data_IF_822926250979
#
_entry.id   IF_822926250979
#
_cell.length_a   1.000
_cell.length_b   1.000
_cell.length_c   1.000
_cell.angle_alpha   90.00
_cell.angle_beta   90.00
_cell.angle_gamma   90.00
#
_symmetry.space_group_name_H-M   'P 1'
#
loop_
_entity.id
_entity.type
_entity.pdbx_description
1 polymer ?
#
# COMPACT_ATOMS: atom_id res chain seq x y z
N UNK A 1 20.83 75.65 -13.19
CA UNK A 1 19.93 74.66 -14.03
C UNK A 1 18.37 73.87 -13.05
N UNK A 2 17.21 73.65 -12.97
CA UNK A 2 16.21 73.22 -12.48
C UNK A 2 16.57 71.85 -13.26
N UNK A 3 16.27 70.57 -11.85
CA UNK A 3 16.70 69.08 -12.30
C UNK A 3 14.73 69.25 -12.98
N UNK A 4 14.11 68.34 -13.95
CA UNK A 4 12.57 68.31 -14.16
C UNK A 4 12.45 66.90 -13.78
N UNK A 5 13.32 66.06 -13.52
CA UNK A 5 12.77 64.39 -13.23
C UNK A 5 14.11 63.90 -12.81
N UNK A 6 13.51 63.11 -11.34
CA UNK A 6 14.32 62.61 -10.58
C UNK A 6 13.07 61.45 -10.29
N UNK A 7 14.37 59.99 -10.40
CA UNK A 7 13.86 58.87 -10.02
C UNK A 7 12.17 58.59 -10.45
N UNK A 8 12.16 58.81 -11.92
CA UNK A 8 11.03 58.67 -12.82
C UNK A 8 9.47 59.36 -12.06
N UNK A 9 9.80 60.52 -11.17
CA UNK A 9 8.95 61.26 -11.48
C UNK A 9 9.15 62.77 -11.81
N UNK A 10 8.64 63.60 -11.65
CA UNK A 10 8.13 64.80 -12.46
C UNK A 10 8.56 65.84 -10.61
N UNK A 11 9.81 66.45 -10.65
CA UNK A 11 9.94 67.14 -9.53
C UNK A 11 8.68 68.58 -9.46
N UNK A 12 8.36 69.00 -10.27
CA UNK A 12 7.11 69.89 -10.71
C UNK A 12 6.12 69.39 -9.38
N UNK A 13 5.62 68.28 -9.62
CA UNK A 13 4.57 68.04 -8.69
C UNK A 13 4.72 67.41 -7.52
N UNK A 14 6.09 68.31 -6.82
CA UNK A 14 6.45 67.95 -5.47
C UNK A 14 7.01 68.86 -5.02
N UNK A 15 6.99 70.51 -5.72
CA UNK A 15 7.27 71.45 -5.17
C UNK A 15 6.18 72.25 -4.31
N UNK A 16 5.78 72.54 -3.13
CA UNK A 16 4.86 72.78 -2.29
C UNK A 16 5.54 73.98 -1.11
N UNK A 17 4.79 75.19 -0.97
CA UNK A 17 5.57 76.10 -0.05
C UNK A 17 5.15 75.22 1.55
N UNK A 18 4.45 74.29 2.01
CA UNK A 18 4.34 73.86 3.50
C UNK A 18 4.88 72.37 2.73
N UNK A 19 5.82 71.77 1.97
CA UNK A 19 5.97 70.66 1.96
C UNK A 19 7.19 70.02 3.16
N UNK A 20 7.35 70.37 3.88
CA UNK A 20 8.21 70.80 5.38
C UNK A 20 7.33 70.00 6.26
N UNK A 21 6.38 70.52 6.66
CA UNK A 21 4.91 70.07 7.56
C UNK A 21 4.80 68.77 7.10
N UNK A 22 4.48 68.85 5.95
CA UNK A 22 3.66 67.68 5.94
C UNK A 22 5.11 66.34 5.76
N UNK A 23 5.75 66.33 5.64
CA UNK A 23 7.06 65.42 5.43
C UNK A 23 7.05 65.29 7.48
N UNK A 24 7.46 66.27 8.06
CA UNK A 24 7.19 65.71 9.40
C UNK A 24 6.29 65.35 10.18
N UNK A 25 4.89 65.85 9.61
CA UNK A 25 3.43 64.60 10.08
C UNK A 25 3.71 63.37 9.64
N UNK A 26 4.09 63.20 8.48
CA UNK A 26 4.34 61.20 7.85
C UNK A 26 5.76 61.11 8.31
N UNK A 27 6.75 61.80 8.78
CA UNK A 27 7.52 61.23 9.67
C UNK A 27 7.36 60.68 11.24
N UNK A 28 6.28 61.28 11.61
CA UNK A 28 5.74 61.09 13.05
C UNK A 28 4.68 59.93 12.82
N UNK A 29 3.87 59.56 11.67
CA UNK A 29 3.12 58.48 11.65
C UNK A 29 4.03 57.41 11.02
N UNK A 30 4.85 57.36 10.27
CA UNK A 30 6.28 56.08 10.01
C UNK A 30 6.51 55.99 11.46
N UNK A 31 7.18 56.75 11.73
CA UNK A 31 7.61 56.48 13.31
C UNK A 31 7.03 55.56 14.58
N UNK A 32 5.54 56.09 14.38
CA UNK A 32 4.36 55.30 15.18
C UNK A 32 4.28 53.89 14.71
N UNK A 33 4.29 53.73 12.93
CA UNK A 33 3.51 52.49 12.38
C UNK A 33 4.90 51.79 12.03
N UNK A 34 6.07 52.12 12.37
CA UNK A 34 7.36 51.33 12.52
C UNK A 34 7.50 50.73 14.10
N UNK A 35 7.12 51.45 14.63
CA UNK A 35 6.83 51.09 16.41
C UNK A 35 5.52 50.01 16.55
N UNK A 36 4.75 50.35 15.77
CA UNK A 36 3.38 48.60 15.80
C UNK A 36 4.22 47.83 14.75
N UNK A 37 4.50 48.01 13.75
CA UNK A 37 5.02 46.78 13.39
C UNK A 37 6.53 45.58 13.84
N UNK A 38 7.24 46.81 14.82
CA UNK A 38 8.19 45.88 15.57
C UNK A 38 7.46 45.13 16.75
N UNK A 39 6.09 45.23 17.29
CA UNK A 39 5.39 44.32 18.46
C UNK A 39 4.64 43.60 17.67
N UNK A 40 4.60 42.88 16.23
CA UNK A 40 4.50 41.70 15.78
C UNK A 40 5.82 40.91 16.24
N UNK A 41 5.85 39.79 16.63
CA UNK A 41 7.03 39.47 17.36
C UNK A 41 7.17 38.20 16.48
N UNK A 42 7.74 38.60 15.20
CA UNK A 42 7.96 37.35 14.26
C UNK A 42 8.52 36.27 14.28
N UNK A 43 9.53 36.94 15.00
CA UNK A 43 10.70 35.42 15.41
C UNK A 43 9.77 34.18 16.31
N UNK A 44 9.07 34.36 17.26
CA UNK A 44 8.59 33.57 17.97
C UNK A 44 7.15 32.99 16.59
N UNK A 45 6.43 33.49 16.02
CA UNK A 45 6.31 32.86 14.69
C UNK A 45 6.45 31.97 13.93
N UNK A 46 7.55 32.48 13.56
CA UNK A 46 8.79 31.96 12.49
C UNK A 46 9.42 30.73 13.41
N UNK A 47 9.64 30.37 14.98
CA UNK A 47 10.45 29.24 15.72
C UNK A 47 8.74 28.49 15.96
N UNK A 48 7.69 29.11 15.98
CA UNK A 48 6.32 28.12 16.20
C UNK A 48 6.29 27.03 14.48
N UNK A 49 6.12 27.63 13.37
CA UNK A 49 6.24 27.70 12.10
C UNK A 49 7.31 26.27 12.00
N UNK A 50 8.36 26.49 12.31
CA UNK A 50 9.77 25.35 12.36
C UNK A 50 9.52 24.49 13.58
N UNK A 51 8.86 24.37 14.50
CA UNK A 51 8.74 23.52 15.27
C UNK A 51 7.01 22.85 14.29
N UNK A 52 6.26 22.82 13.66
CA UNK A 52 4.92 22.19 12.82
C UNK A 52 5.97 21.82 11.72
N UNK A 53 6.73 22.23 11.27
CA UNK A 53 7.49 21.77 9.92
C UNK A 53 8.00 20.79 10.24
N UNK A 54 8.92 20.71 10.82
CA UNK A 54 9.76 19.18 11.46
C UNK A 54 9.08 18.00 12.11
N UNK A 55 7.84 18.35 12.44
CA UNK A 55 6.60 17.43 13.04
C UNK A 55 6.10 17.11 11.56
N UNK A 56 5.88 18.29 10.73
CA UNK A 56 5.00 17.08 9.71
C UNK A 56 5.99 16.43 8.86
N UNK A 57 7.40 16.54 8.87
CA UNK A 57 8.42 16.18 7.65
C UNK A 57 8.39 14.53 8.60
N UNK A 58 8.67 14.61 9.76
CA UNK A 58 8.16 12.55 10.22
C UNK A 58 7.32 12.67 10.10
N UNK A 59 6.45 13.04 9.86
CA UNK A 59 5.08 11.90 9.84
C UNK A 59 5.16 11.78 8.42
N UNK A 60 5.38 12.62 7.23
CA UNK A 60 5.45 12.35 6.04
C UNK A 60 6.69 11.50 5.35
N UNK A 61 7.52 11.46 6.43
CA UNK A 61 8.84 10.23 6.53
C UNK A 61 8.31 8.61 6.51
N UNK A 62 7.24 8.82 7.55
CA UNK A 62 6.68 7.84 8.39
C UNK A 62 5.83 7.05 7.75
N UNK A 63 4.94 7.89 6.80
CA UNK A 63 3.84 7.72 5.87
C UNK A 63 4.72 6.98 4.82
N UNK A 64 6.13 7.27 4.38
CA UNK A 64 6.96 6.97 2.95
C UNK A 64 7.24 5.50 3.08
N UNK A 65 7.76 5.28 4.55
CA UNK A 65 8.21 4.12 5.22
C UNK A 65 6.58 2.99 5.10
N UNK A 66 5.78 3.46 5.86
CA UNK A 66 4.81 2.51 5.15
C UNK A 66 4.07 2.01 4.24
N UNK A 67 4.21 3.16 3.08
CA UNK A 67 4.03 2.69 1.99
C UNK A 67 4.70 1.80 1.45
N UNK A 68 5.93 2.13 1.55
CA UNK A 68 6.95 1.05 0.86
C UNK A 68 7.11 -0.40 1.28
N UNK A 69 6.78 -0.59 2.94
CA UNK A 69 6.45 -1.69 3.79
C UNK A 69 5.36 -2.72 2.77
N UNK A 70 4.41 -1.70 3.05
CA UNK A 70 3.06 -2.16 2.21
C UNK A 70 3.15 -2.89 0.92
N UNK A 71 4.38 -1.98 0.13
CA UNK A 71 4.67 -2.38 -1.37
C UNK A 71 5.73 -3.61 -1.52
N UNK A 72 6.36 -3.81 -0.53
CA UNK A 72 7.18 -5.16 -0.24
C UNK A 72 6.08 -6.28 0.59
N UNK A 73 4.79 -5.92 1.11
CA UNK A 73 4.43 -6.95 2.09
C UNK A 73 3.47 -7.78 1.40
N UNK A 74 3.35 -6.92 -0.13
CA UNK A 74 1.86 -6.66 -0.86
C UNK A 74 2.62 -8.17 -2.14
N UNK A 75 2.49 -9.41 -1.34
CA UNK A 75 2.92 -10.79 -2.23
C UNK A 75 2.45 -10.54 -3.90
N UNK A 76 3.23 -10.31 -4.34
CA UNK A 76 2.77 -10.69 -6.09
C UNK A 76 1.68 -11.51 -6.43
N UNK A 77 0.66 -11.37 -6.06
CA UNK A 77 -0.63 -11.99 -6.77
C UNK A 77 -0.65 -13.69 -6.21
N UNK A 78 -0.14 -13.78 -4.70
CA UNK A 78 -0.85 -15.04 -3.92
C UNK A 78 -2.66 -15.05 -3.74
N UNK A 79 -2.86 -16.27 -3.66
CA UNK A 79 -4.03 -16.46 -2.96
C UNK A 79 -3.44 -16.34 -1.39
N UNK A 80 -4.60 -15.78 -0.71
CA UNK A 80 -4.89 -15.07 0.81
C UNK A 80 -4.59 -16.53 1.16
N UNK A 81 -3.50 -16.92 2.42
CA UNK A 81 -2.81 -18.26 3.02
C UNK A 81 -3.65 -18.03 4.12
N UNK A 82 -4.15 -18.61 4.46
CA UNK A 82 -5.10 -18.77 5.62
C UNK A 82 -4.40 -19.15 6.80
N UNK A 83 -2.90 -18.70 6.89
CA UNK A 83 -2.07 -19.26 8.02
C UNK A 83 -0.83 -18.07 7.77
N UNK A 84 -1.15 -16.64 8.27
CA UNK A 84 -0.27 -16.05 8.89
C UNK A 84 0.55 -17.11 9.85
N UNK A 85 1.33 -16.88 10.10
CA UNK A 85 2.00 -17.69 10.83
C UNK A 85 1.67 -16.82 12.42
N UNK A 86 1.72 -17.95 13.69
CA UNK A 86 1.67 -16.85 14.50
C UNK A 86 2.29 -16.27 15.15
N UNK A 87 2.17 -15.11 15.44
CA UNK A 87 3.33 -13.82 15.77
C UNK A 87 3.93 -14.22 17.21
N UNK A 88 5.02 -14.22 17.34
CA UNK A 88 5.66 -14.86 18.61
C UNK A 88 5.39 -13.74 19.78
N UNK A 89 5.32 -13.92 21.03
CA UNK A 89 4.17 -13.07 22.04
C UNK A 89 5.27 -11.42 22.43
N UNK A 90 6.67 -12.02 22.39
CA UNK A 90 7.72 -10.93 22.17
C UNK A 90 7.87 -9.82 21.46
N UNK A 91 7.21 -10.55 20.06
CA UNK A 91 7.05 -9.10 18.78
C UNK A 91 5.57 -8.23 19.05
N UNK A 92 4.67 -8.90 19.50
CA UNK A 92 3.46 -8.33 19.90
C UNK A 92 4.06 -7.41 21.27
N UNK A 93 4.44 -8.04 22.07
CA UNK A 93 4.81 -6.71 23.33
C UNK A 93 5.74 -5.50 22.76
N UNK A 94 6.83 -5.75 22.07
CA UNK A 94 7.91 -4.55 21.32
C UNK A 94 6.92 -3.77 21.13
N UNK A 95 5.83 -4.43 20.15
CA UNK A 95 5.54 -3.19 18.85
C UNK A 95 3.91 -2.49 20.00
N UNK A 96 3.68 -3.06 20.82
CA UNK A 96 2.71 -2.19 22.07
C UNK A 96 3.42 -1.42 23.06
N UNK A 97 4.98 -1.42 23.39
CA UNK A 97 5.74 -0.40 24.43
C UNK A 97 5.85 0.50 23.20
N UNK A 98 6.45 0.08 21.78
CA UNK A 98 7.02 1.63 20.94
C UNK A 98 5.55 1.97 20.63
N UNK A 99 3.95 1.60 20.66
CA UNK A 99 2.87 2.41 20.72
C UNK A 99 2.95 3.09 21.66
N UNK A 100 3.38 2.87 23.14
CA UNK A 100 3.16 3.66 24.65
C UNK A 100 1.71 2.56 25.43
N UNK A 101 1.43 1.52 24.64
CA UNK A 101 0.53 0.97 25.16
C UNK A 101 0.75 -0.11 26.28
N UNK A 102 0.41 -0.46 27.66
CA UNK A 102 0.83 -1.37 27.91
C UNK A 102 0.67 -3.25 27.88
N UNK A 103 2.00 -3.59 27.91
CA UNK A 103 2.13 -5.12 27.44
C UNK A 103 2.08 -6.10 28.28
N UNK A 104 1.91 -5.56 29.66
CA UNK A 104 1.74 -6.64 30.95
C UNK A 104 0.88 -7.60 31.06
N UNK A 105 -0.17 -7.76 29.64
CA UNK A 105 -0.89 -8.45 29.88
C UNK A 105 -0.84 -9.59 28.43
N UNK A 106 0.45 -9.86 28.04
CA UNK A 106 0.50 -10.31 26.85
C UNK A 106 1.12 -11.59 27.28
N UNK A 107 1.90 -11.81 28.17
CA UNK A 107 2.70 -12.63 28.65
C UNK A 107 1.76 -13.54 29.39
N UNK A 108 0.92 -13.27 30.18
CA UNK A 108 -0.34 -13.68 30.92
C UNK A 108 -1.15 -14.67 30.04
N UNK A 109 -1.65 -14.53 29.11
CA UNK A 109 -2.59 -15.48 28.50
C UNK A 109 -1.23 -16.67 27.41
N UNK A 110 0.02 -16.52 27.47
CA UNK A 110 0.96 -17.37 27.34
C UNK A 110 1.46 -18.48 27.95
N UNK A 111 1.81 -17.92 29.56
CA UNK A 111 2.20 -18.54 30.09
C UNK A 111 0.63 -19.56 30.91
N UNK A 112 -0.88 -18.97 30.64
CA UNK A 112 -1.42 -19.91 31.23
C UNK A 112 -2.13 -21.11 30.20
N UNK A 113 -1.46 -21.32 28.70
CA UNK A 113 -1.79 -21.81 28.07
C UNK A 113 -0.18 -23.18 27.71
N UNK A 114 -0.21 -23.35 29.01
CA UNK A 114 1.00 -24.68 28.67
C UNK A 114 0.13 -25.98 28.25
N UNK A 115 -0.03 -25.95 27.22
CA UNK A 115 -0.68 -27.22 26.62
C UNK A 115 0.35 -28.91 27.87
N UNK A 116 -0.82 -29.28 28.24
CA UNK A 116 0.30 -30.85 28.70
C UNK A 116 0.76 -31.26 27.68
N UNK A 117 1.96 -31.45 28.61
CA UNK A 117 3.40 -31.92 27.57
C UNK A 117 2.96 -33.29 27.86
N UNK A 118 2.55 -33.38 26.67
CA UNK A 118 2.22 -34.98 26.66
C UNK A 118 3.13 -36.32 27.19
N UNK A 119 3.38 -36.58 28.40
CA UNK A 119 4.23 -37.92 28.65
C UNK A 119 4.60 -38.71 28.03
N UNK A 120 3.64 -38.78 27.03
CA UNK A 120 3.43 -40.39 26.30
C UNK A 120 3.89 -40.11 24.58
N UNK A 121 4.70 -39.26 24.49
CA UNK A 121 5.33 -39.34 22.75
C UNK A 121 6.79 -39.63 22.93
N UNK A 122 7.17 -40.73 23.59
CA UNK A 122 8.17 -41.40 22.36
C UNK A 122 8.10 -41.68 21.27
N UNK A 123 8.82 -40.59 20.48
CA UNK A 123 9.05 -41.23 18.64
C UNK A 123 9.65 -39.71 18.49
N UNK A 124 10.83 -39.39 19.13
CA UNK A 124 11.83 -38.61 18.74
C UNK A 124 12.29 -39.38 16.72
N UNK A 125 11.59 -38.51 15.96
CA UNK A 125 11.69 -38.30 14.77
C UNK A 125 12.93 -37.49 14.46
N UNK A 126 14.01 -37.21 15.40
CA UNK A 126 14.88 -36.42 14.88
C UNK A 126 15.89 -37.02 13.81
N UNK A 127 16.52 -36.14 12.29
CA UNK A 127 17.10 -35.86 11.66
C UNK A 127 17.18 -37.51 11.08
N UNK A 128 16.89 -37.43 9.26
CA UNK A 128 17.75 -37.93 8.59
C UNK A 128 17.38 -37.25 7.10
N UNK A 129 18.26 -36.00 7.42
CA UNK A 129 18.34 -35.14 6.44
C UNK A 129 19.86 -35.64 5.63
N UNK A 130 20.11 -36.90 4.74
CA UNK A 130 21.00 -37.76 4.20
C UNK A 130 20.93 -39.19 4.88
N UNK A 131 21.12 -40.21 4.05
CA UNK A 131 20.80 -41.48 4.08
C UNK A 131 20.04 -41.84 2.92
N UNK A 132 21.27 -42.15 1.45
CA UNK A 132 21.22 -42.41 0.24
C UNK A 132 20.65 -44.21 0.93
N UNK A 133 19.56 -44.42 0.33
CA UNK A 133 18.71 -45.72 0.77
C UNK A 133 18.23 -45.58 -1.13
N UNK A 134 18.76 -46.51 -1.98
CA UNK A 134 18.27 -46.87 -3.34
C UNK A 134 16.63 -47.06 -2.87
N UNK A 135 15.86 -46.31 -3.37
CA UNK A 135 14.43 -46.52 -3.48
C UNK A 135 13.87 -47.51 -4.33
N UNK A 136 14.22 -48.42 -4.58
CA UNK A 136 13.96 -49.66 -5.31
C UNK A 136 12.79 -48.92 -5.75
N UNK A 137 13.49 -48.69 -7.61
CA UNK A 137 11.84 -47.95 -8.44
C UNK A 137 11.10 -49.11 -8.67
N UNK A 138 10.52 -49.17 -8.28
CA UNK A 138 9.00 -49.72 -8.59
C UNK A 138 8.86 -49.23 -10.50
N UNK A 139 8.38 -49.91 -11.14
CA UNK A 139 7.79 -49.83 -12.64
C UNK A 139 7.28 -48.73 -12.51
N UNK A 140 6.89 -47.77 -11.96
CA UNK A 140 6.13 -46.66 -11.75
C UNK A 140 7.25 -45.15 -12.15
N UNK A 141 8.93 -45.71 -11.32
CA UNK A 141 10.04 -45.17 -12.17
C UNK A 141 10.14 -44.81 -13.53
N UNK A 142 10.16 -45.92 -14.51
CA UNK A 142 10.25 -46.11 -15.81
C UNK A 142 8.79 -44.94 -16.63
N UNK A 143 7.65 -44.50 -16.57
CA UNK A 143 6.98 -44.06 -16.62
C UNK A 143 7.09 -42.54 -16.89
N UNK A 144 8.15 -41.92 -17.34
CA UNK A 144 8.71 -40.68 -17.73
C UNK A 144 7.10 -40.06 -17.95
N UNK A 145 6.39 -39.43 -17.01
CA UNK A 145 5.46 -38.62 -17.95
C UNK A 145 5.31 -37.86 -18.82
N UNK A 146 3.81 -38.34 -19.75
CA UNK A 146 4.07 -37.80 -20.83
C UNK A 146 4.12 -36.32 -21.13
N UNK A 147 3.70 -35.46 -20.08
CA UNK A 147 4.65 -33.87 -20.14
C UNK A 147 5.64 -33.93 -20.27
N UNK A 148 6.36 -34.63 -20.04
CA UNK A 148 7.98 -34.14 -19.81
C UNK A 148 8.72 -35.08 -20.66
N UNK A 149 8.19 -35.94 -21.17
CA UNK A 149 9.01 -36.77 -22.56
C UNK A 149 9.14 -35.97 -23.67
N UNK A 150 10.17 -35.91 -24.33
CA UNK A 150 10.28 -34.60 -25.78
C UNK A 150 11.23 -33.41 -25.09
N UNK A 151 11.40 -33.34 -23.83
CA UNK A 151 11.98 -31.93 -23.04
C UNK A 151 13.58 -32.58 -22.73
N UNK A 152 14.30 -31.73 -23.14
CA UNK A 152 15.95 -32.06 -23.12
C UNK A 152 15.86 -31.69 -21.47
N UNK A 153 16.01 -30.38 -21.09
CA UNK A 153 16.27 -29.99 -19.37
C UNK A 153 15.59 -29.83 -19.05
N UNK A 154 14.99 -29.88 -17.25
CA UNK A 154 14.19 -29.07 -16.40
C UNK A 154 13.50 -27.83 -16.62
N UNK A 155 14.94 -27.04 -16.87
CA UNK A 155 14.29 -25.80 -17.16
C UNK A 155 13.42 -25.40 -18.61
N UNK A 156 13.66 -25.92 -19.31
CA UNK A 156 12.61 -25.80 -20.70
C UNK A 156 11.35 -26.57 -20.21
N UNK A 157 11.11 -27.57 -19.15
CA UNK A 157 10.27 -27.95 -18.58
C UNK A 157 9.07 -27.10 -18.02
N UNK A 158 10.02 -25.90 -17.30
CA UNK A 158 9.23 -25.00 -16.44
C UNK A 158 9.10 -24.20 -17.50
N UNK A 159 9.62 -23.38 -18.42
CA UNK A 159 9.22 -22.76 -19.50
C UNK A 159 8.09 -23.01 -20.00
N UNK A 160 8.08 -23.96 -20.21
CA UNK A 160 6.66 -25.02 -21.41
C UNK A 160 5.40 -24.75 -19.99
N UNK A 161 5.91 -25.22 -19.17
CA UNK A 161 4.69 -24.91 -17.89
C UNK A 161 4.41 -23.85 -17.87
N UNK A 162 5.25 -22.67 -17.58
CA UNK A 162 4.79 -21.08 -17.74
C UNK A 162 4.19 -20.58 -18.36
N UNK A 163 4.39 -21.21 -19.99
CA UNK A 163 3.33 -20.88 -21.16
C UNK A 163 1.86 -21.07 -20.87
N UNK A 164 1.61 -22.32 -20.24
CA UNK A 164 0.56 -22.60 -20.16
C UNK A 164 -0.09 -22.65 -19.21
N UNK A 165 0.70 -22.12 -17.75
CA UNK A 165 -0.30 -21.10 -17.15
C UNK A 165 -0.85 -20.19 -17.64
N UNK A 166 -0.18 -19.36 -18.65
CA UNK A 166 -0.13 -18.36 -19.18
C UNK A 166 -1.74 -18.45 -20.14
N UNK A 167 -1.81 -18.98 -20.39
CA UNK A 167 -2.64 -19.40 -22.17
C UNK A 167 -4.23 -19.72 -21.12
N UNK A 168 -3.94 -20.37 -19.89
CA UNK A 168 -5.38 -20.97 -19.16
C UNK A 168 -5.77 -19.49 -18.49
N UNK A 169 -4.77 -18.30 -18.33
CA UNK A 169 -5.22 -17.47 -17.55
C UNK A 169 -6.72 -16.75 -18.56
N UNK A 170 -6.65 -16.74 -19.94
CA UNK A 170 -7.95 -16.43 -20.45
C UNK A 170 -9.22 -17.13 -20.28
N UNK A 171 -9.01 -18.37 -19.84
CA UNK A 171 -10.07 -19.68 -19.57
C UNK A 171 -10.42 -19.13 -17.90
N UNK A 172 -9.44 -18.87 -17.46
CA UNK A 172 -10.39 -18.64 -16.28
C UNK A 172 -10.52 -17.52 -15.62
N UNK A 173 -10.03 -16.45 -16.31
CA UNK A 173 -10.60 -14.85 -16.61
C UNK A 173 -11.97 -15.04 -16.88
N UNK A 174 -12.78 -15.59 -17.85
CA UNK A 174 -14.30 -16.22 -18.38
C UNK A 174 -14.76 -17.17 -17.41
N UNK A 175 -14.37 -17.43 -16.43
CA UNK A 175 -14.71 -18.65 -15.44
C UNK A 175 -15.28 -20.33 -16.09
N UNK A 176 -14.08 -20.07 -17.24
CA UNK A 176 -14.89 -21.65 -17.19
C UNK A 176 -13.99 -23.15 -16.82
N UNK A 177 -14.82 -24.20 -16.64
CA UNK A 177 -14.59 -25.09 -15.72
C UNK A 177 -13.20 -26.09 -16.51
N UNK A 178 -12.38 -25.62 -17.62
CA UNK A 178 -10.95 -25.82 -18.04
C UNK A 178 -11.62 -25.66 -19.58
N UNK A 179 -10.83 -26.45 -20.09
CA UNK A 179 -10.70 -26.35 -21.70
C UNK A 179 -11.18 -26.94 -22.45
N UNK A 180 -12.00 -27.63 -22.07
CA UNK A 180 -13.45 -28.71 -22.50
C UNK A 180 -14.62 -27.68 -22.54
N UNK A 181 -14.59 -27.07 -21.53
CA UNK A 181 -15.75 -26.37 -21.22
C UNK A 181 -15.88 -25.08 -22.51
N UNK A 182 -16.50 -25.55 -23.71
CA UNK A 182 -16.99 -24.34 -24.85
C UNK A 182 -18.81 -24.38 -24.96
N UNK A 183 -18.96 -24.36 -23.89
CA UNK A 183 -20.55 -24.46 -24.12
C UNK A 183 -20.91 -23.00 -24.15
N UNK A 184 -22.26 -22.59 -25.40
CA UNK A 184 -22.27 -21.24 -25.78
C UNK A 184 -23.82 -20.84 -24.90
N UNK A 185 -23.84 -20.08 -24.22
CA UNK A 185 -24.94 -20.20 -23.50
C UNK A 185 -25.70 -19.04 -24.62
N UNK A 186 -27.57 -19.13 -24.58
CA UNK A 186 -28.30 -18.48 -25.27
C UNK A 186 -28.63 -17.40 -24.25
N UNK A 187 -27.98 -16.30 -24.79
CA UNK A 187 -28.13 -15.10 -24.10
C UNK A 187 -29.15 -14.08 -24.13
N UNK A 188 -29.81 -14.36 -25.41
CA UNK A 188 -30.96 -14.13 -25.93
C UNK A 188 -32.10 -14.73 -26.39
N UNK A 189 -32.56 -15.76 -25.79
CA UNK A 189 -33.62 -16.97 -26.10
C UNK A 189 -34.77 -16.37 -26.30
N UNK A 190 -35.09 -16.90 -27.70
CA UNK A 190 -36.19 -16.21 -28.09
C UNK A 190 -38.11 -16.06 -27.87
N UNK A 191 -37.95 -17.01 -26.50
CA UNK A 191 -39.02 -17.38 -25.99
C UNK A 191 -39.42 -16.46 -25.37
N UNK A 192 -38.36 -15.36 -24.86
CA UNK A 192 -38.27 -14.61 -23.76
C UNK A 192 -38.72 -13.22 -24.28
N UNK A 193 -37.95 -13.06 -25.78
CA UNK A 193 -37.92 -11.62 -26.75
C UNK A 193 -38.47 -11.14 -27.70
N UNK A 194 -39.25 -12.54 -28.29
CA UNK A 194 -40.55 -12.71 -29.31
C UNK A 194 -42.20 -12.62 -28.64
N UNK A 195 -42.67 -12.35 -29.16
CA UNK A 195 -44.25 -12.14 -28.88
C UNK A 195 -44.90 -11.27 -28.01
N UNK A 196 -45.96 -11.42 -28.04
CA UNK A 196 -46.90 -10.28 -26.86
C UNK A 196 -47.50 -11.16 -26.38
N UNK A 197 -48.06 -10.77 -24.63
CA UNK A 197 -49.20 -11.47 -24.18
C UNK A 197 -50.56 -11.18 -24.98
N UNK A 198 -51.37 -11.99 -25.23
CA UNK A 198 -52.71 -11.44 -25.29
C UNK A 198 -53.61 -12.06 -24.28
N UNK A 199 -54.68 -11.93 -24.38
CA UNK A 199 -55.93 -12.10 -24.39
C UNK A 199 -55.96 -13.88 -24.00
N UNK A 200 -56.11 -14.65 -22.59
CA UNK A 200 -56.18 -16.10 -22.75
C UNK A 200 -54.89 -16.73 -21.86
N UNK A 201 -54.70 -18.00 -22.65
CA UNK A 201 -53.53 -18.95 -22.31
C UNK A 201 -52.26 -18.18 -22.77
N UNK A 202 -51.45 -18.10 -21.83
CA UNK A 202 -49.99 -17.68 -21.53
C UNK A 202 -49.00 -18.94 -21.75
N UNK A 203 -47.98 -18.50 -21.92
CA UNK A 203 -46.89 -19.65 -22.96
C UNK A 203 -45.94 -19.86 -21.04
N UNK A 204 -45.88 -19.24 -20.40
CA UNK A 204 -45.51 -19.32 -18.91
C UNK A 204 -46.45 -19.31 -18.02
N UNK A 205 -46.32 -20.20 -16.70
CA UNK A 205 -47.19 -20.20 -15.42
C UNK A 205 -47.37 -18.73 -14.81
#
# INVERSE_FOLDING_TARGET
MVPEIMDGHNIVDFVDPDIDRKLQELEREEALLMAESSLVNDDQVIGEYQKVQTVLDEVHSRMRQKRLERKLNKSKNGLPTMRKGRKSAEEVEEKLTDLGLDASKVRGRSASRTRAASLLRKRKRTASAGGDEEGERTASARARSRSRLGLPNEETAQVVEKRRRKTMRQFNKKGNKGEADRWVPDLKPKHLYSGKRGIGKTDRR
#
